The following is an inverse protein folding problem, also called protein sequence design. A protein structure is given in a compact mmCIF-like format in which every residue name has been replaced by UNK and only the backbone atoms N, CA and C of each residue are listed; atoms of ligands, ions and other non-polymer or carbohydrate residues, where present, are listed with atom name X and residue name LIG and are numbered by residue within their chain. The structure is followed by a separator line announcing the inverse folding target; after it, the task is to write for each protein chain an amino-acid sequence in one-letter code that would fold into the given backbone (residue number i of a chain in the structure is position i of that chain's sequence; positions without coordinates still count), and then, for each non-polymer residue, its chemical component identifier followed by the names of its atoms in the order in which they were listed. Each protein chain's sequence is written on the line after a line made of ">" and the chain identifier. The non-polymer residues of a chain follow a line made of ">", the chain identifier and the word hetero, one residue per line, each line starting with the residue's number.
data_IF_822843132553
#
_entry.id   IF_822843132553
#
_cell.length_a   1.000
_cell.length_b   1.000
_cell.length_c   1.000
_cell.angle_alpha   90.00
_cell.angle_beta   90.00
_cell.angle_gamma   90.00
#
_symmetry.space_group_name_H-M   'P 1'
#
loop_
_entity.id
_entity.type
_entity.pdbx_description
1 polymer ?
#
# COMPACT_ATOMS: atom_id res chain seq x y z
N UNK A 1 7.89 -19.18 4.00
CA UNK A 1 9.49 -17.81 5.22
C UNK A 1 8.91 -17.98 6.45
N UNK A 2 10.05 -18.29 7.03
CA UNK A 2 9.85 -18.52 8.64
C UNK A 2 11.19 -17.42 8.85
N UNK A 3 10.48 -16.72 9.95
CA UNK A 3 11.64 -15.51 10.22
C UNK A 3 11.22 -15.19 12.03
N UNK A 4 12.32 -14.45 12.91
CA UNK A 4 12.09 -14.37 14.28
C UNK A 4 11.85 -12.67 14.25
N UNK A 5 10.87 -12.16 14.81
CA UNK A 5 10.81 -10.97 15.14
C UNK A 5 10.60 -10.23 16.43
N UNK A 6 11.37 -9.24 16.92
CA UNK A 6 11.30 -9.11 18.61
C UNK A 6 9.78 -7.96 18.36
N UNK A 7 9.12 -8.24 19.74
CA UNK A 7 7.94 -7.81 19.79
C UNK A 7 7.32 -7.63 21.35
N UNK A 8 6.77 -6.03 21.41
CA UNK A 8 6.91 -6.16 22.96
C UNK A 8 5.89 -7.21 23.37
N UNK A 9 6.16 -7.41 25.18
CA UNK A 9 5.55 -8.68 25.92
C UNK A 9 3.79 -8.22 26.16
N UNK A 10 3.56 -7.11 26.13
CA UNK A 10 2.06 -6.69 26.23
C UNK A 10 1.58 -6.96 25.01
N UNK A 11 2.30 -6.50 24.41
CA UNK A 11 1.51 -7.10 22.69
C UNK A 11 1.54 -8.89 22.49
N UNK A 12 2.56 -9.22 22.66
CA UNK A 12 3.11 -10.74 22.61
C UNK A 12 1.62 -11.57 23.29
N UNK A 13 1.59 -11.10 24.61
CA UNK A 13 0.39 -11.54 25.74
C UNK A 13 -0.79 -11.71 24.90
N UNK A 14 -1.12 -10.11 24.56
CA UNK A 14 -2.62 -9.81 24.06
C UNK A 14 -3.32 -10.72 22.80
N UNK A 15 -2.14 -11.30 22.01
CA UNK A 15 -2.53 -11.92 20.75
C UNK A 15 -2.29 -13.37 21.03
N UNK A 16 -1.56 -13.75 22.11
CA UNK A 16 -1.86 -15.22 21.94
C UNK A 16 -3.17 -15.43 22.80
N UNK A 17 -3.75 -14.57 23.76
CA UNK A 17 -4.64 -14.58 24.43
C UNK A 17 -6.00 -14.85 23.31
N UNK A 18 -5.86 -14.05 22.26
CA UNK A 18 -6.89 -13.59 21.28
C UNK A 18 -6.79 -14.84 20.17
N UNK A 19 -5.29 -15.25 19.62
CA UNK A 19 -5.68 -16.46 19.03
C UNK A 19 -5.83 -18.11 19.63
N UNK A 20 -5.89 -17.69 20.71
CA UNK A 20 -6.62 -19.11 21.68
C UNK A 20 -7.97 -18.67 21.83
N UNK A 21 -8.40 -17.59 22.08
CA UNK A 21 -9.80 -17.34 21.71
C UNK A 21 -10.65 -17.75 20.44
N UNK A 22 -10.02 -17.48 19.18
CA UNK A 22 -10.47 -17.38 18.16
C UNK A 22 -10.13 -18.67 17.29
N UNK A 23 -9.41 -19.86 18.24
CA UNK A 23 -9.06 -20.67 17.86
C UNK A 23 -7.85 -21.47 16.53
N UNK A 24 -7.39 -19.91 16.21
CA UNK A 24 -6.21 -19.52 14.98
C UNK A 24 -5.10 -19.73 15.67
N UNK A 25 -3.93 -20.45 14.77
CA UNK A 25 -2.94 -20.46 14.68
C UNK A 25 -1.97 -19.19 15.79
N UNK A 26 -0.95 -18.88 15.72
CA UNK A 26 -0.43 -17.88 16.31
C UNK A 26 0.47 -16.94 15.01
N UNK A 27 1.01 -18.44 14.16
CA UNK A 27 1.68 -17.59 12.61
C UNK A 27 0.54 -16.97 11.57
N UNK A 28 -1.06 -17.49 11.90
CA UNK A 28 -1.91 -17.08 11.07
C UNK A 28 -2.57 -15.56 11.33
N UNK A 29 -2.45 -15.03 13.05
CA UNK A 29 -3.12 -14.41 13.74
C UNK A 29 -1.78 -13.23 12.82
N UNK A 30 -0.50 -13.49 13.26
CA UNK A 30 0.26 -12.42 12.49
C UNK A 30 0.27 -12.17 11.35
N UNK A 31 0.43 -12.87 10.19
CA UNK A 31 0.13 -12.92 9.08
C UNK A 31 -1.13 -12.57 8.65
N UNK A 32 -2.18 -12.32 8.70
CA UNK A 32 -3.36 -11.50 8.55
C UNK A 32 -3.08 -10.46 8.98
N UNK A 33 -2.65 -9.90 10.18
CA UNK A 33 -2.33 -8.89 10.92
C UNK A 33 -1.41 -7.94 10.02
N UNK A 34 -0.25 -8.48 9.32
CA UNK A 34 0.43 -8.11 8.46
C UNK A 34 0.05 -7.61 7.31
N UNK A 35 -0.56 -8.66 6.54
CA UNK A 35 -1.42 -8.20 5.48
C UNK A 35 -2.62 -7.24 5.54
N UNK A 36 -3.21 -7.17 6.62
CA UNK A 36 -4.18 -6.15 6.50
C UNK A 36 -3.50 -4.71 7.16
N UNK A 37 -2.71 -4.36 7.61
CA UNK A 37 -1.56 -3.62 8.01
C UNK A 37 -1.56 -2.74 6.42
N UNK A 38 -0.32 -3.55 5.67
CA UNK A 38 -0.29 -3.34 4.41
C UNK A 38 -1.02 -3.01 3.50
N UNK A 39 -2.14 -3.76 2.95
CA UNK A 39 -3.21 -3.71 2.24
C UNK A 39 -4.07 -2.04 2.41
N UNK A 40 -4.13 -1.48 3.64
CA UNK A 40 -4.49 -0.59 3.97
C UNK A 40 -3.66 0.52 3.56
N UNK A 41 -2.27 0.43 3.25
CA UNK A 41 -1.21 1.37 2.80
C UNK A 41 -0.31 0.70 1.39
N UNK A 42 -1.37 -0.05 0.63
CA UNK A 42 -0.89 -0.13 -0.39
C UNK A 42 -1.22 0.93 -1.27
N UNK A 43 -0.35 1.67 -2.16
CA UNK A 43 -1.32 2.55 -3.23
C UNK A 43 -1.13 2.14 -4.23
N UNK A 44 -0.96 0.68 -4.38
CA UNK A 44 -1.63 -0.23 -5.63
C UNK A 44 -3.24 -0.13 -5.72
N UNK A 45 -4.07 -0.41 -4.92
CA UNK A 45 -5.23 -0.02 -5.24
C UNK A 45 -5.42 1.19 -5.55
N UNK A 46 -5.03 2.21 -4.71
CA UNK A 46 -5.17 3.77 -4.92
C UNK A 46 -5.09 4.57 -6.63
N UNK A 47 -3.83 3.80 -6.85
CA UNK A 47 -3.07 3.92 -8.24
C UNK A 47 -4.26 3.14 -9.30
N UNK A 48 -4.21 2.06 -9.17
CA UNK A 48 -5.33 1.27 -9.61
C UNK A 48 -6.80 1.61 -9.93
N UNK A 49 -7.04 2.34 -9.17
CA UNK A 49 -8.58 3.69 -9.16
C UNK A 49 -8.22 4.61 -9.76
N UNK A 50 -7.36 5.05 -10.05
CA UNK A 50 -6.94 6.36 -10.11
C UNK A 50 -6.43 6.34 -12.13
N UNK A 51 -5.67 4.62 -12.16
CA UNK A 51 -5.71 4.08 -13.79
C UNK A 51 -6.67 4.00 -14.21
N UNK A 52 -7.91 3.00 -13.40
CA UNK A 52 -8.80 2.92 -14.61
C UNK A 52 -9.70 3.92 -14.35
N UNK A 53 -9.72 5.04 -13.72
CA UNK A 53 -10.52 6.92 -14.30
C UNK A 53 -9.90 7.45 -15.32
N UNK A 54 -8.47 7.24 -15.16
CA UNK A 54 -7.50 7.73 -16.31
C UNK A 54 -7.89 6.99 -17.71
N UNK A 55 -8.15 5.68 -18.18
CA UNK A 55 -8.68 4.99 -19.18
C UNK A 55 -10.09 5.21 -19.58
N UNK A 56 -10.83 6.13 -19.02
CA UNK A 56 -12.36 6.10 -19.03
C UNK A 56 -12.42 7.82 -19.44
N UNK A 57 -11.86 8.64 -18.90
CA UNK A 57 -11.74 9.98 -19.53
C UNK A 57 -10.48 10.77 -20.20
N UNK A 58 -10.60 11.62 -20.93
CA UNK A 58 -9.74 12.47 -21.70
C UNK A 58 -9.07 12.88 -20.61
N UNK A 59 -7.36 12.61 -20.31
CA UNK A 59 -6.30 12.72 -19.75
C UNK A 59 -5.40 13.27 -20.23
N UNK A 60 -5.88 14.00 -21.76
CA UNK A 60 -5.05 14.82 -22.76
C UNK A 60 -5.04 16.44 -21.61
N UNK A 61 -4.00 16.62 -22.17
CA UNK A 61 -3.46 18.15 -21.13
C UNK A 61 -4.03 19.38 -22.47
N UNK A 62 -4.61 19.98 -21.91
CA UNK A 62 -4.42 21.00 -23.36
C UNK A 62 -3.81 21.69 -23.92
N UNK A 63 -3.46 22.29 -25.08
CA UNK A 63 -2.29 22.25 -25.97
C UNK A 63 -1.03 23.00 -25.34
N UNK A 64 -1.93 24.22 -24.70
CA UNK A 64 -1.38 24.69 -24.10
C UNK A 64 -0.27 24.48 -22.81
N UNK A 65 -0.72 23.53 -21.94
CA UNK A 65 -0.23 23.32 -20.82
C UNK A 65 0.97 22.25 -21.50
N UNK A 66 0.66 21.62 -22.47
CA UNK A 66 1.50 20.66 -22.78
C UNK A 66 2.50 21.02 -23.41
N UNK A 67 2.66 22.38 -24.14
CA UNK A 67 3.56 23.04 -24.51
C UNK A 67 4.20 23.56 -23.85
N UNK A 68 3.72 24.36 -22.57
CA UNK A 68 4.64 24.94 -21.43
C UNK A 68 5.12 24.06 -21.10
N UNK A 69 4.54 22.69 -20.30
CA UNK A 69 5.21 21.36 -19.61
C UNK A 69 6.42 20.58 -20.87
N UNK A 70 6.62 20.49 -21.83
CA UNK A 70 7.27 20.16 -22.97
C UNK A 70 8.62 21.25 -22.85
N UNK A 71 8.31 22.57 -22.92
CA UNK A 71 9.59 23.33 -23.04
C UNK A 71 10.35 23.44 -21.48
N UNK A 72 10.15 23.45 -20.15
CA UNK A 72 10.33 22.86 -19.19
C UNK A 72 10.79 21.84 -18.60
N UNK A 73 9.94 20.68 -19.17
CA UNK A 73 11.08 19.50 -19.31
C UNK A 73 12.12 19.60 -19.27
N UNK A 74 12.62 19.78 -20.79
CA UNK A 74 14.27 20.29 -21.92
C UNK A 74 14.81 21.28 -21.54
N UNK A 75 14.55 21.57 -19.91
CA UNK A 75 15.47 22.28 -19.01
C UNK A 75 16.05 21.80 -17.64
N UNK A 76 15.69 20.91 -17.52
CA UNK A 76 16.06 19.89 -16.13
C UNK A 76 16.70 19.09 -16.97
N UNK A 77 18.25 18.82 -16.75
CA UNK A 77 19.29 18.03 -16.92
C UNK A 77 19.25 17.04 -15.63
N UNK A 78 18.98 16.00 -15.76
CA UNK A 78 18.62 14.84 -15.05
C UNK A 78 20.40 14.42 -15.07
#
# INVERSE_FOLDING_TARGET
>A
MKTAVSIRDNVFKKAEDYAKKAKISRSKLYSDAVEEYLSKRSNDDLIARINAVCDVVDTSLDPVFEEYQRQNFMKEEW
#
